data_IF_698029978991
#
_entry.id   IF_698029978991
#
_cell.length_a   1.000
_cell.length_b   1.000
_cell.length_c   1.000
_cell.angle_alpha   90.00
_cell.angle_beta   90.00
_cell.angle_gamma   90.00
#
_symmetry.space_group_name_H-M   'P 1'
#
loop_
_entity.id
_entity.type
_entity.pdbx_description
1 polymer ?
#
# COMPACT_ATOMS: atom_id res chain seq x y z
N UNK A 1 -7.49 26.01 6.60
CA UNK A 1 -7.17 25.16 5.73
C UNK A 1 -5.83 24.89 5.05
N UNK A 2 -4.79 25.24 5.58
CA UNK A 2 -2.91 24.72 5.23
C UNK A 2 -2.87 23.64 5.78
N UNK A 3 -3.76 23.99 7.27
CA UNK A 3 -3.04 22.67 8.55
C UNK A 3 -3.31 21.32 8.00
N UNK A 4 -4.41 20.65 7.22
CA UNK A 4 -5.57 19.47 6.68
C UNK A 4 -4.20 19.35 5.88
N UNK A 5 -3.72 19.82 4.58
CA UNK A 5 -2.69 19.46 3.48
C UNK A 5 -1.64 19.30 4.13
N UNK A 6 -1.15 19.76 5.20
CA UNK A 6 0.34 19.27 5.64
C UNK A 6 -0.07 17.95 6.89
N UNK A 7 -1.13 18.00 7.44
CA UNK A 7 -0.99 17.00 8.30
C UNK A 7 -1.58 15.42 6.87
N UNK A 8 -2.11 15.91 5.40
CA UNK A 8 -2.22 14.78 4.72
C UNK A 8 -0.88 14.05 4.00
N UNK A 9 0.11 15.22 3.93
CA UNK A 9 1.31 15.38 3.48
C UNK A 9 2.05 14.35 4.06
N UNK A 10 2.12 14.88 5.41
CA UNK A 10 2.75 14.02 6.34
C UNK A 10 2.81 12.50 6.49
N UNK A 11 1.06 12.13 6.32
CA UNK A 11 0.37 10.96 6.11
C UNK A 11 0.53 10.22 5.44
N UNK A 12 0.90 10.42 4.52
CA UNK A 12 1.24 9.64 3.04
C UNK A 12 2.65 9.47 3.45
N UNK A 13 3.43 10.24 4.04
CA UNK A 13 4.91 10.06 3.85
C UNK A 13 5.25 9.30 4.83
N UNK A 14 4.66 9.17 6.05
CA UNK A 14 4.68 8.23 7.13
C UNK A 14 3.91 7.03 6.60
N UNK A 15 3.34 6.76 5.53
CA UNK A 15 2.42 5.38 4.73
C UNK A 15 3.95 5.03 4.50
N UNK A 16 4.10 6.07 3.14
CA UNK A 16 5.47 5.11 2.26
C UNK A 16 6.67 5.01 2.69
N UNK A 17 6.78 5.18 4.41
CA UNK A 17 7.85 4.69 4.78
C UNK A 17 7.65 3.55 5.54
N UNK A 18 6.24 3.52 6.09
CA UNK A 18 5.77 2.26 6.83
C UNK A 18 5.61 1.07 5.63
N UNK A 19 5.33 1.42 4.42
CA UNK A 19 4.86 0.42 3.48
C UNK A 19 6.29 0.05 3.06
N UNK A 20 7.85 0.74 2.79
CA UNK A 20 8.61 0.32 2.65
C UNK A 20 9.28 -0.71 3.38
N UNK A 21 9.04 -0.77 5.19
CA UNK A 21 9.73 -2.15 5.86
C UNK A 21 8.69 -3.09 6.03
N UNK A 22 7.56 -3.52 5.48
CA UNK A 22 6.24 -4.09 5.01
C UNK A 22 6.54 -5.12 3.97
N UNK A 23 6.02 -6.51 3.92
CA UNK A 23 6.15 -7.52 3.16
C UNK A 23 4.55 -7.39 2.48
N UNK A 24 4.38 -7.50 1.24
CA UNK A 24 3.12 -7.62 0.69
C UNK A 24 1.72 -8.00 1.63
N UNK A 25 2.38 -9.35 2.24
CA UNK A 25 0.92 -10.15 2.75
C UNK A 25 0.84 -9.19 4.21
N UNK A 26 1.44 -8.82 4.63
CA UNK A 26 1.71 -7.45 5.78
C UNK A 26 0.66 -6.64 5.37
N UNK A 27 0.89 -5.84 4.68
CA UNK A 27 0.33 -4.46 4.31
C UNK A 27 -1.15 -5.04 4.11
N UNK A 28 -1.72 -6.26 3.27
CA UNK A 28 -3.13 -6.89 3.00
C UNK A 28 -3.28 -7.54 4.28
N UNK A 29 -2.86 -7.84 4.94
CA UNK A 29 -3.26 -8.49 6.61
C UNK A 29 -3.68 -7.12 7.28
N UNK A 30 -3.06 -5.97 7.42
CA UNK A 30 -3.75 -4.31 7.79
C UNK A 30 -4.61 -4.37 7.47
N UNK A 31 -4.50 -3.91 6.24
CA UNK A 31 -6.06 -3.53 5.44
C UNK A 31 -7.14 -4.64 6.09
N UNK A 32 -7.20 -5.66 5.96
CA UNK A 32 -8.25 -6.61 5.99
C UNK A 32 -8.46 -6.39 7.77
N UNK A 33 -7.37 -6.21 8.53
CA UNK A 33 -7.78 -6.47 10.35
C UNK A 33 -8.55 -4.80 10.25
N UNK A 34 -8.38 -3.61 9.57
CA UNK A 34 -8.73 -2.46 10.06
C UNK A 34 -10.21 -2.28 9.09
N UNK A 35 -10.48 -3.51 8.33
CA UNK A 35 -11.72 -3.52 7.88
C UNK A 35 -12.66 -4.26 8.82
N UNK A 36 -12.39 -5.33 9.07
CA UNK A 36 -12.76 -5.79 10.36
C UNK A 36 -13.11 -5.55 11.88
N UNK A 37 -12.11 -4.38 11.71
CA UNK A 37 -12.49 -3.74 13.06
C UNK A 37 -13.38 -2.72 13.09
N UNK A 38 -13.76 -1.76 11.61
CA UNK A 38 -14.67 -1.05 11.15
C UNK A 38 -15.55 -1.62 11.28
N UNK A 39 -16.29 -3.11 10.68
CA UNK A 39 -17.36 -3.59 10.93
C UNK A 39 -17.90 -4.06 12.35
N UNK A 40 -16.99 -4.24 13.15
CA UNK A 40 -17.69 -4.46 14.84
C UNK A 40 -17.76 -3.32 15.57
N UNK A 41 -17.21 -2.63 15.15
CA UNK A 41 -17.50 -0.81 15.39
C UNK A 41 -18.66 -0.32 15.30
N UNK A 42 -18.93 -0.49 13.75
CA UNK A 42 -20.55 -0.50 13.42
C UNK A 42 -21.47 -0.89 13.90
N UNK A 43 -21.45 -2.65 14.07
CA UNK A 43 -22.18 -3.67 14.99
C UNK A 43 -22.14 -3.37 16.55
N UNK A 44 -21.48 -2.56 16.38
CA UNK A 44 -21.56 -2.65 18.80
C UNK A 44 -21.90 -1.32 19.16
N UNK A 45 -21.58 -0.44 17.91
CA UNK A 45 -21.99 1.25 18.50
C UNK A 45 -22.71 2.08 18.23
N UNK A 46 -23.59 2.89 18.64
CA UNK A 46 -24.15 4.04 18.52
C UNK A 46 -24.05 4.23 17.30
N UNK A 47 -25.46 4.09 15.94
CA UNK A 47 -25.13 5.09 14.63
C UNK A 47 -24.45 6.20 14.75
N UNK A 48 -24.15 7.05 14.98
CA UNK A 48 -23.50 8.67 15.33
C UNK A 48 -22.26 8.17 15.05
N UNK A 49 -21.68 7.32 16.28
CA UNK A 49 -20.16 6.81 16.53
C UNK A 49 -19.70 6.03 15.72
N UNK A 50 -20.56 5.23 14.51
CA UNK A 50 -20.37 4.27 13.59
C UNK A 50 -19.74 5.48 12.47
N UNK A 51 -20.70 6.35 12.16
CA UNK A 51 -20.84 7.37 11.00
C UNK A 51 -19.67 7.96 11.23
N UNK A 52 -19.03 8.73 12.35
CA UNK A 52 -18.31 9.47 13.04
C UNK A 52 -16.36 8.51 12.62
N UNK A 53 -16.78 7.18 13.00
CA UNK A 53 -15.36 6.39 12.62
C UNK A 53 -15.31 5.97 11.26
N UNK A 54 -16.79 5.86 10.23
CA UNK A 54 -16.15 5.71 9.09
C UNK A 54 -15.80 6.82 8.45
N UNK A 55 -16.34 7.94 8.86
CA UNK A 55 -15.75 9.36 8.11
C UNK A 55 -14.58 9.55 8.32
N UNK A 56 -13.49 9.31 9.49
CA UNK A 56 -12.54 9.24 9.93
C UNK A 56 -11.25 8.13 9.04
N UNK A 57 -11.53 7.03 9.52
CA UNK A 57 -11.00 5.93 9.41
C UNK A 57 -10.65 5.84 7.55
N UNK A 58 -12.15 5.62 7.01
CA UNK A 58 -11.88 5.07 5.89
C UNK A 58 -11.35 5.45 4.86
N UNK A 59 -11.14 7.01 4.54
CA UNK A 59 -10.09 8.02 4.07
C UNK A 59 -8.61 7.71 4.41
N UNK A 60 -8.35 7.33 5.53
CA UNK A 60 -7.02 7.08 6.22
C UNK A 60 -6.75 5.74 5.24
N UNK A 61 -7.70 4.57 5.54
CA UNK A 61 -7.73 3.36 5.07
C UNK A 61 -7.16 3.45 3.39
N UNK A 62 -7.76 4.21 2.66
CA UNK A 62 -8.30 4.22 1.37
C UNK A 62 -6.21 5.13 0.84
N UNK A 63 -6.22 5.37 1.70
CA UNK A 63 -4.86 6.28 1.72
C UNK A 63 -3.42 5.41 1.78
N UNK A 64 -3.88 4.81 2.92
CA UNK A 64 -2.68 3.88 3.23
C UNK A 64 -2.08 2.83 1.74
N UNK A 65 -3.70 2.39 1.66
CA UNK A 65 -3.64 1.01 0.55
C UNK A 65 -3.04 1.48 -0.81
N UNK A 66 -3.47 2.87 -1.10
CA UNK A 66 -3.21 3.39 -2.68
C UNK A 66 -1.86 3.50 -2.36
N UNK A 67 -1.10 4.02 -1.49
CA UNK A 67 0.60 4.07 -0.89
C UNK A 67 1.29 2.50 -1.32
N UNK A 68 0.81 1.89 -0.44
CA UNK A 68 0.78 0.50 -0.60
C UNK A 68 0.68 -0.33 -2.00
N UNK A 69 -0.01 -0.17 -2.52
CA UNK A 69 -0.35 -0.70 -3.57
C UNK A 69 0.66 -0.22 -4.90
N UNK A 70 0.63 1.23 -4.77
CA UNK A 70 1.66 1.91 -5.62
C UNK A 70 3.10 1.61 -5.50
N UNK A 71 3.35 1.49 -4.31
CA UNK A 71 5.13 0.86 -3.94
C UNK A 71 5.46 -0.58 -4.47
N UNK A 72 4.00 -1.50 -4.09
CA UNK A 72 4.44 -2.77 -4.46
C UNK A 72 4.06 -2.80 -6.10
N UNK A 73 3.37 -2.31 -6.36
CA UNK A 73 3.46 -2.11 -8.08
C UNK A 73 5.00 -1.94 -8.84
N UNK A 74 5.76 -0.65 -8.44
CA UNK A 74 6.97 -0.33 -8.82
C UNK A 74 7.86 -1.42 -9.07
N UNK A 75 7.87 -2.07 -7.34
CA UNK A 75 8.66 -3.30 -6.99
C UNK A 75 8.43 -4.36 -7.52
N UNK A 76 7.66 -4.83 -8.32
CA UNK A 76 7.02 -5.76 -9.00
C UNK A 76 7.11 -5.54 -10.10
N UNK A 77 7.53 -4.22 -11.15
CA UNK A 77 8.16 -3.71 -12.53
C UNK A 77 9.47 -3.84 -12.25
N UNK A 78 10.09 -3.33 -11.09
CA UNK A 78 11.32 -3.37 -11.36
C UNK A 78 11.82 -4.34 -11.61
N UNK A 79 11.50 -5.63 -10.81
CA UNK A 79 11.49 -6.94 -10.82
C UNK A 79 11.33 -7.56 -12.36
N UNK A 80 10.21 -7.27 -12.80
CA UNK A 80 10.61 -7.87 -13.88
C UNK A 80 11.24 -7.22 -15.18
N UNK A 81 11.59 -6.04 -14.90
CA UNK A 81 12.48 -5.26 -16.10
C UNK A 81 13.98 -6.10 -15.81
N UNK A 82 14.45 -6.57 -14.43
CA UNK A 82 15.93 -6.74 -14.06
C UNK A 82 15.83 -8.29 -14.81
N UNK A 83 14.30 -9.00 -14.36
CA UNK A 83 14.23 -10.43 -15.18
C UNK A 83 14.75 -10.59 -16.79
N UNK A 84 13.93 -9.50 -17.26
CA UNK A 84 13.70 -9.45 -18.96
C UNK A 84 15.34 -9.12 -19.48
N UNK A 85 15.71 -7.84 -18.71
CA UNK A 85 17.21 -7.84 -18.69
C UNK A 85 18.54 -9.34 -19.05
N UNK A 86 18.17 -9.96 -17.45
CA UNK A 86 19.30 -11.01 -17.66
C UNK A 86 18.61 -11.87 -18.38
N UNK A 87 17.51 -12.23 -18.60
CA UNK A 87 17.34 -13.24 -19.89
C UNK A 87 18.00 -12.93 -21.00
N UNK A 88 17.53 -11.28 -21.87
CA UNK A 88 18.47 -10.84 -22.32
C UNK A 88 20.23 -11.11 -22.74
N UNK A 89 20.22 -10.56 -21.28
CA UNK A 89 21.65 -10.80 -21.58
C UNK A 89 22.25 -12.08 -21.45
N UNK A 90 21.77 -13.23 -20.98
CA UNK A 90 21.95 -14.92 -21.03
C UNK A 90 21.76 -14.90 -22.55
N UNK A 91 20.95 -14.73 -23.33
CA UNK A 91 20.63 -14.43 -24.87
C UNK A 91 21.79 -14.60 -25.51
N UNK A 92 22.19 -13.73 -24.86
CA UNK A 92 23.58 -12.97 -25.98
C UNK A 92 24.49 -13.28 -25.66
N UNK A 93 25.31 -14.02 -24.62
CA UNK A 93 25.73 -15.07 -23.97
C UNK A 93 26.25 -16.33 -24.51
N UNK A 94 24.98 -16.74 -24.76
CA UNK A 94 24.59 -17.95 -25.49
C UNK A 94 24.84 -17.56 -27.22
N UNK A 95 24.48 -16.92 -27.54
CA UNK A 95 24.79 -16.69 -29.01
C UNK A 95 26.37 -16.01 -29.50
N UNK A 96 27.42 -15.60 -28.82
CA UNK A 96 28.93 -15.60 -28.60
C UNK A 96 29.57 -16.97 -28.38
N UNK A 97 28.70 -17.92 -27.91
CA UNK A 97 29.35 -19.40 -28.00
C UNK A 97 29.21 -20.41 -28.78
N UNK A 98 29.23 -19.99 -30.02
CA UNK A 98 29.19 -20.52 -31.10
C UNK A 98 29.98 -19.58 -32.13
#
# INVERSE_FOLDING_TARGET
MFAFGYYLARYIDWCDAQVKRLKLWQAIAIEMLAVVLIFLVVENAPGWLAALVFVILVPSLWVFGFVAHRHFKQVYVKKRTAEKQLRKNQNMLKGFRK
#
